data_IF_440522725015
#
_entry.id   IF_440522725015
#
_cell.length_a   1.000
_cell.length_b   1.000
_cell.length_c   1.000
_cell.angle_alpha   90.00
_cell.angle_beta   90.00
_cell.angle_gamma   90.00
#
_symmetry.space_group_name_H-M   'P 1'
#
loop_
_entity.id
_entity.type
_entity.pdbx_description
1 polymer ?
#
# COMPACT_ATOMS: atom_id res chain seq x y z
N UNK A 1 -12.96 -0.59 -11.06
CA UNK A 1 -11.37 -1.34 -11.14
C UNK A 1 -12.15 -3.25 -11.81
N UNK A 2 -10.90 -2.76 -13.19
CA UNK A 2 -11.30 -4.25 -13.81
C UNK A 2 -9.99 -5.06 -13.65
N UNK A 3 -10.45 -6.00 -12.96
CA UNK A 3 -10.24 -7.42 -12.55
C UNK A 3 -11.05 -8.17 -12.31
N UNK A 4 -10.48 -10.26 -12.57
CA UNK A 4 -11.46 -11.10 -11.89
C UNK A 4 -10.54 -11.65 -10.33
N UNK A 5 -11.62 -11.17 -9.45
CA UNK A 5 -11.13 -11.44 -8.53
C UNK A 5 -11.30 -12.85 -7.63
N UNK A 6 -10.51 -13.94 -7.79
CA UNK A 6 -11.30 -15.25 -6.70
C UNK A 6 -11.29 -15.19 -5.65
N UNK A 7 -12.10 -15.53 -4.81
CA UNK A 7 -12.55 -16.20 -3.29
C UNK A 7 -11.43 -17.01 -3.13
N UNK A 8 -10.10 -16.64 -2.11
CA UNK A 8 -9.52 -17.48 -2.18
C UNK A 8 -9.24 -18.81 -0.80
N UNK A 9 -9.76 -17.66 0.42
CA UNK A 9 -9.83 -18.40 1.63
C UNK A 9 -11.08 -17.79 2.21
N UNK A 10 -11.83 -18.21 3.62
CA UNK A 10 -12.91 -17.97 4.15
C UNK A 10 -12.88 -18.78 4.92
N UNK A 11 -13.48 -17.80 6.48
CA UNK A 11 -13.96 -18.50 7.35
C UNK A 11 -15.50 -17.77 7.99
N UNK A 12 -16.41 -18.41 8.24
CA UNK A 12 -17.34 -18.07 8.57
C UNK A 12 -17.79 -18.50 10.66
N UNK A 13 -18.19 -17.82 11.61
CA UNK A 13 -18.23 -18.14 12.76
C UNK A 13 -19.88 -17.47 13.20
N UNK A 14 -20.54 -18.53 13.43
CA UNK A 14 -22.04 -18.73 14.26
C UNK A 14 -21.35 -18.31 15.84
N UNK A 15 -22.10 -17.33 16.54
CA UNK A 15 -22.16 -17.47 17.76
C UNK A 15 -23.95 -17.84 18.14
N UNK A 16 -24.12 -18.30 19.24
CA UNK A 16 -25.40 -18.52 19.67
C UNK A 16 -25.73 -18.59 21.29
N UNK A 17 -26.81 -18.09 21.81
CA UNK A 17 -27.12 -18.27 22.80
C UNK A 17 -26.13 -17.36 23.69
N UNK A 18 -25.49 -18.00 24.95
CA UNK A 18 -24.68 -17.35 25.79
C UNK A 18 -23.12 -17.53 25.08
N UNK A 19 -22.85 -17.81 23.82
CA UNK A 19 -21.67 -17.34 23.38
C UNK A 19 -21.91 -16.03 23.07
N UNK A 20 -22.92 -15.11 23.20
CA UNK A 20 -22.77 -13.66 22.55
C UNK A 20 -22.87 -13.23 23.95
N UNK A 21 -21.54 -12.55 24.27
CA UNK A 21 -21.21 -11.44 25.10
C UNK A 21 -20.13 -10.70 24.88
N UNK A 22 -20.26 -9.36 26.01
CA UNK A 22 -18.90 -8.53 25.47
C UNK A 22 -17.63 -9.25 25.16
N UNK A 23 -16.59 -9.05 24.69
CA UNK A 23 -15.51 -9.44 24.23
C UNK A 23 -15.57 -10.94 23.99
N UNK A 24 -16.53 -11.27 23.12
CA UNK A 24 -16.76 -12.80 22.51
C UNK A 24 -16.17 -12.43 21.00
N UNK A 25 -14.69 -13.10 20.79
CA UNK A 25 -14.01 -12.91 19.66
C UNK A 25 -13.63 -14.20 18.84
N UNK A 26 -13.85 -13.99 17.62
CA UNK A 26 -13.52 -15.64 16.76
C UNK A 26 -12.09 -15.04 15.69
N UNK A 27 -11.17 -15.41 16.05
CA UNK A 27 -9.45 -15.36 14.85
C UNK A 27 -9.37 -16.42 13.97
N UNK A 28 -8.98 -15.99 12.42
CA UNK A 28 -8.81 -16.78 12.00
C UNK A 28 -7.56 -16.45 11.23
N UNK A 29 -6.28 -16.81 11.28
CA UNK A 29 -5.00 -16.62 10.76
C UNK A 29 -4.88 -17.13 9.11
N UNK A 30 -4.45 -16.46 8.02
CA UNK A 30 -4.29 -17.18 7.15
C UNK A 30 -2.79 -17.48 6.46
N UNK A 31 -1.95 -17.95 6.38
CA UNK A 31 -0.88 -18.20 5.47
C UNK A 31 -0.62 -17.91 4.37
N UNK A 32 -0.97 -16.92 3.69
CA UNK A 32 -0.70 -16.78 2.04
C UNK A 32 0.79 -16.45 1.51
N UNK A 33 1.00 -17.85 1.08
CA UNK A 33 2.33 -18.25 0.33
C UNK A 33 2.69 -16.91 -0.98
N UNK A 34 1.76 -16.35 -1.97
CA UNK A 34 1.72 -15.28 -2.65
C UNK A 34 1.00 -14.89 -3.31
N UNK A 35 0.58 -13.57 -3.27
CA UNK A 35 -0.44 -12.85 -4.10
C UNK A 35 0.11 -11.23 -4.28
N UNK A 36 -0.59 -10.69 -5.34
CA UNK A 36 0.16 -9.30 -5.19
C UNK A 36 -1.22 -8.14 -4.79
N UNK A 37 -1.61 -8.63 -3.64
CA UNK A 37 -3.30 -8.10 -3.77
C UNK A 37 -3.58 -8.53 -2.56
N UNK A 38 -4.53 -7.70 -1.65
CA UNK A 38 -5.29 -8.05 -0.91
C UNK A 38 -6.70 -7.48 -0.86
N UNK A 39 -7.99 -8.04 -0.61
CA UNK A 39 -9.28 -7.86 -0.32
C UNK A 39 -10.21 -8.87 0.40
N UNK A 40 -10.41 -7.90 1.80
CA UNK A 40 -10.84 -8.56 2.68
C UNK A 40 -12.68 -7.97 2.78
N UNK A 41 -13.64 -8.80 2.48
CA UNK A 41 -14.94 -8.23 2.57
C UNK A 41 -16.09 -9.84 3.93
N UNK A 42 -16.13 -8.50 4.63
CA UNK A 42 -16.80 -8.91 5.76
C UNK A 42 -18.65 -9.01 5.92
N UNK A 43 -19.02 -9.76 6.38
CA UNK A 43 -20.50 -9.63 6.46
C UNK A 43 -21.00 -10.26 7.87
N UNK A 44 -21.55 -9.29 8.26
CA UNK A 44 -21.68 -9.48 9.57
C UNK A 44 -23.21 -9.24 9.98
N UNK A 45 -24.20 -10.41 10.19
CA UNK A 45 -25.21 -10.79 10.71
C UNK A 45 -25.91 -10.54 12.15
N UNK A 46 -26.65 -9.74 12.63
CA UNK A 46 -27.05 -9.84 14.10
C UNK A 46 -28.57 -10.30 14.43
N UNK A 47 -29.20 -11.16 15.06
CA UNK A 47 -30.09 -11.68 14.69
C UNK A 47 -30.85 -11.70 16.04
N UNK A 48 -32.27 -11.21 16.67
CA UNK A 48 -32.34 -11.17 18.25
C UNK A 48 -34.21 -11.69 17.67
N UNK A 49 -34.47 -12.61 18.82
CA UNK A 49 -35.93 -12.92 18.79
C UNK A 49 -36.82 -12.12 19.15
N UNK A 50 -38.17 -12.00 18.05
CA UNK A 50 -38.63 -10.79 17.92
C UNK A 50 -38.57 -9.39 17.02
N UNK A 51 -37.07 -9.28 16.06
CA UNK A 51 -36.78 -8.67 15.61
C UNK A 51 -35.99 -8.88 14.34
N UNK A 52 -36.56 -8.17 13.24
CA UNK A 52 -35.95 -8.42 11.88
C UNK A 52 -34.11 -8.43 12.19
N UNK A 53 -33.55 -9.34 11.69
CA UNK A 53 -32.04 -9.36 11.47
C UNK A 53 -31.06 -7.83 10.71
N UNK A 54 -30.78 -7.63 11.71
CA UNK A 54 -29.58 -6.51 11.00
C UNK A 54 -27.91 -7.21 10.14
N UNK A 55 -28.09 -6.66 9.62
CA UNK A 55 -26.81 -7.22 7.82
C UNK A 55 -25.98 -5.86 8.00
N UNK A 56 -24.19 -5.99 8.34
CA UNK A 56 -23.69 -5.23 7.99
C UNK A 56 -22.65 -6.11 6.88
N UNK A 57 -22.16 -4.99 6.24
CA UNK A 57 -21.34 -5.74 4.87
C UNK A 57 -19.99 -4.68 4.77
N UNK A 58 -18.66 -4.87 5.07
CA UNK A 58 -17.52 -3.89 4.91
C UNK A 58 -16.68 -4.53 3.79
N UNK A 59 -16.06 -3.72 3.48
CA UNK A 59 -14.74 -4.29 2.50
C UNK A 59 -13.41 -3.59 2.67
N UNK A 60 -12.45 -4.03 2.21
CA UNK A 60 -11.18 -3.88 3.13
C UNK A 60 -9.97 -4.07 1.99
N UNK A 61 -9.41 -3.41 1.63
CA UNK A 61 -8.97 -3.14 0.20
C UNK A 61 -9.38 -2.24 -1.03
N UNK A 62 -8.86 -2.26 -1.93
CA UNK A 62 -7.85 -3.47 -2.61
C UNK A 62 -6.34 -2.74 -2.65
N UNK A 63 -5.36 -3.64 -1.63
CA UNK A 63 -4.34 -3.48 -1.28
C UNK A 63 -3.05 -4.24 -1.71
N UNK A 64 -1.92 -3.48 -1.95
CA UNK A 64 -0.87 -4.05 -2.75
C UNK A 64 -0.11 -4.47 -2.10
N UNK A 65 0.20 -5.26 -2.27
CA UNK A 65 1.17 -7.45 -1.75
C UNK A 65 2.26 -7.28 -2.82
N UNK A 66 3.78 -7.19 -2.76
CA UNK A 66 4.45 -8.04 -3.16
C UNK A 66 4.86 -9.73 -3.59
N UNK A 67 4.83 -10.53 -3.97
CA UNK A 67 4.73 -12.07 -4.47
C UNK A 67 4.86 -12.70 -2.81
N UNK A 68 5.56 -12.53 -2.05
CA UNK A 68 5.76 -13.05 -0.72
C UNK A 68 4.82 -12.65 -0.08
N UNK A 69 3.10 -12.17 -0.26
CA UNK A 69 2.21 -11.41 0.37
C UNK A 69 2.44 -10.43 1.37
N UNK A 70 3.93 -9.93 1.41
CA UNK A 70 4.25 -8.44 2.07
C UNK A 70 3.18 -7.49 1.58
N UNK A 71 2.68 -6.46 2.62
CA UNK A 71 1.92 -5.06 2.07
C UNK A 71 3.01 -4.01 1.76
N UNK A 72 2.52 -3.53 1.11
CA UNK A 72 3.42 -2.16 0.29
C UNK A 72 3.81 -1.24 1.25
N UNK A 73 4.38 -0.52 2.01
CA UNK A 73 4.80 -0.05 3.14
C UNK A 73 4.33 1.20 3.52
N UNK A 74 3.71 1.06 4.48
CA UNK A 74 2.56 2.93 4.95
C UNK A 74 3.97 3.44 5.67
N UNK A 75 4.28 4.66 4.92
CA UNK A 75 5.11 5.31 5.40
C UNK A 75 4.92 6.88 5.68
N UNK A 76 4.91 7.59 6.49
CA UNK A 76 4.29 8.96 7.35
C UNK A 76 5.38 9.72 6.73
N UNK A 77 5.49 11.11 6.20
CA UNK A 77 6.16 11.78 6.46
C UNK A 77 5.78 13.31 7.14
N UNK A 78 6.57 13.36 8.41
CA UNK A 78 6.40 14.49 9.80
C UNK A 78 6.34 15.82 8.85
N UNK A 79 6.85 16.02 7.55
CA UNK A 79 7.27 17.70 7.18
C UNK A 79 6.12 17.62 6.44
N UNK A 80 5.63 17.13 5.40
CA UNK A 80 4.96 17.32 4.50
C UNK A 80 3.34 16.93 4.86
N UNK A 81 3.46 16.43 5.95
CA UNK A 81 1.73 15.59 7.00
C UNK A 81 1.23 14.66 5.55
N UNK A 82 2.15 13.79 4.56
CA UNK A 82 1.69 13.16 3.83
C UNK A 82 1.86 11.71 4.42
N UNK A 83 1.27 10.60 3.35
CA UNK A 83 1.86 9.46 3.51
C UNK A 83 2.45 9.02 1.98
N UNK A 84 3.21 8.52 2.26
CA UNK A 84 3.89 7.64 0.48
C UNK A 84 2.84 7.34 -0.22
N UNK A 85 2.58 7.89 -1.17
CA UNK A 85 1.27 6.93 -2.16
C UNK A 85 1.22 5.71 -2.63
N UNK A 86 0.24 5.25 -2.18
CA UNK A 86 0.27 3.90 -2.44
C UNK A 86 -0.10 3.68 -4.23
N UNK A 87 0.55 2.41 -4.97
CA UNK A 87 -0.27 2.30 -5.83
C UNK A 87 -1.39 1.72 -6.38
N UNK A 88 -1.96 2.08 -7.16
CA UNK A 88 -3.50 1.81 -7.67
C UNK A 88 -3.60 0.55 -8.29
N UNK A 89 -2.38 -0.20 -8.83
CA UNK A 89 -2.41 -1.38 -9.99
C UNK A 89 -1.35 -2.47 -9.11
N UNK A 90 -1.72 -3.59 -9.28
CA UNK A 90 -0.94 -4.29 -8.88
C UNK A 90 -0.25 -5.73 -9.94
N UNK A 91 -0.85 -5.62 -11.06
CA UNK A 91 -0.77 -5.96 -12.23
C UNK A 91 0.59 -5.08 -13.06
N UNK A 92 1.66 -4.64 -12.56
CA UNK A 92 2.24 -4.11 -13.94
C UNK A 92 3.25 -4.94 -14.34
N UNK A 93 3.91 -4.57 -15.53
CA UNK A 93 4.71 -5.43 -16.16
C UNK A 93 6.09 -4.32 -16.62
N UNK A 94 7.02 -5.51 -16.41
CA UNK A 94 8.14 -4.48 -16.81
C UNK A 94 8.35 -3.84 -18.07
N UNK A 95 9.53 -2.48 -18.01
CA UNK A 95 8.85 -2.09 -19.03
C UNK A 95 10.61 -2.32 -19.72
N UNK A 96 11.61 -2.69 -21.30
CA UNK A 96 12.46 -2.40 -21.28
C UNK A 96 13.09 -1.35 -20.86
N UNK A 97 14.91 -1.33 -21.03
CA UNK A 97 15.53 -0.34 -20.51
C UNK A 97 15.53 0.70 -20.79
N UNK A 98 15.68 0.67 -22.29
CA UNK A 98 15.51 1.84 -23.39
C UNK A 98 14.10 2.77 -23.25
N UNK A 99 13.03 2.10 -22.66
CA UNK A 99 11.94 2.52 -23.00
C UNK A 99 11.40 3.05 -21.27
N UNK A 100 12.89 2.86 -20.61
CA UNK A 100 12.24 3.44 -19.39
C UNK A 100 12.28 4.88 -19.38
N UNK A 101 11.32 5.37 -18.48
CA UNK A 101 11.56 7.06 -18.04
C UNK A 101 12.91 7.43 -18.22
N UNK A 102 13.90 8.28 -18.36
CA UNK A 102 14.95 8.59 -18.07
C UNK A 102 15.24 9.43 -16.81
N UNK A 103 16.36 8.92 -15.87
CA UNK A 103 16.43 9.97 -14.26
C UNK A 103 17.73 10.28 -13.97
N UNK A 104 18.13 11.78 -14.65
CA UNK A 104 19.08 12.70 -14.52
C UNK A 104 18.98 12.67 -13.04
N UNK A 105 19.86 12.06 -12.37
CA UNK A 105 20.33 12.10 -10.80
C UNK A 105 20.51 13.71 -10.19
N UNK A 106 21.20 14.56 -11.26
CA UNK A 106 21.57 15.87 -10.81
C UNK A 106 20.50 16.22 -11.57
N UNK A 107 19.65 16.51 -12.28
CA UNK A 107 18.55 17.53 -12.61
C UNK A 107 17.51 17.39 -12.32
N UNK A 108 16.69 16.07 -12.21
CA UNK A 108 15.43 15.38 -11.95
C UNK A 108 15.54 15.51 -10.40
N UNK A 109 16.67 15.18 -9.72
CA UNK A 109 16.82 15.12 -8.25
C UNK A 109 16.68 16.80 -7.79
N UNK A 110 17.32 17.57 -7.76
CA UNK A 110 17.96 19.26 -8.09
C UNK A 110 15.83 19.92 -7.92
N UNK A 111 15.23 19.76 -9.32
CA UNK A 111 13.95 19.92 -9.46
C UNK A 111 13.13 19.14 -8.49
N UNK A 112 12.49 17.83 -8.34
CA UNK A 112 12.29 17.70 -7.41
C UNK A 112 12.38 18.70 -5.58
N UNK A 113 13.63 18.63 -4.86
CA UNK A 113 13.81 19.01 -4.14
C UNK A 113 13.47 20.50 -4.14
N UNK A 114 13.54 21.43 -5.31
CA UNK A 114 12.95 22.67 -5.20
C UNK A 114 11.53 22.68 -4.94
N UNK A 115 10.70 21.62 -5.80
CA UNK A 115 9.27 22.03 -5.98
C UNK A 115 8.79 21.26 -4.87
N UNK A 116 9.59 20.53 -3.70
CA UNK A 116 8.63 19.98 -2.54
C UNK A 116 9.21 21.09 -1.61
N UNK A 117 10.17 21.92 -1.67
CA UNK A 117 10.23 23.17 -0.87
C UNK A 117 9.63 24.01 -1.46
N UNK A 118 9.07 24.67 -2.52
CA UNK A 118 8.24 25.59 -3.07
C UNK A 118 6.70 24.77 -2.29
N UNK A 119 6.38 23.72 -2.24
CA UNK A 119 5.17 23.26 -2.23
C UNK A 119 4.93 22.87 -0.69
N UNK A 120 5.73 22.45 0.19
CA UNK A 120 5.77 22.22 1.71
C UNK A 120 6.31 22.79 2.80
N UNK A 121 7.34 23.97 2.56
CA UNK A 121 8.11 24.59 2.87
C UNK A 121 9.70 23.93 3.19
N UNK A 122 10.84 24.70 3.26
CA UNK A 122 12.17 24.01 3.62
C UNK A 122 12.23 23.26 4.72
N UNK A 123 12.11 21.94 4.69
CA UNK A 123 12.37 21.31 6.00
C UNK A 123 13.45 21.20 6.34
N UNK A 124 14.73 22.13 6.43
CA UNK A 124 15.85 22.15 7.17
C UNK A 124 16.93 20.52 7.30
N UNK A 125 16.22 19.58 6.71
CA UNK A 125 17.02 18.64 6.43
C UNK A 125 18.48 18.47 5.73
N UNK A 126 19.05 17.58 5.86
CA UNK A 126 20.46 17.55 5.02
C UNK A 126 19.83 16.21 3.60
N UNK A 127 19.80 17.36 2.74
CA UNK A 127 18.94 15.99 1.15
C UNK A 127 19.99 15.08 0.85
N UNK A 128 21.15 15.06 1.34
CA UNK A 128 22.91 13.86 1.20
C UNK A 128 21.83 12.48 1.93
N UNK A 129 21.32 12.89 3.16
CA UNK A 129 20.54 11.85 3.84
C UNK A 129 19.05 10.94 3.10
N UNK A 130 18.72 11.70 2.39
CA UNK A 130 17.47 11.14 1.65
C UNK A 130 17.94 11.03 0.26
N UNK A 131 17.28 9.79 -0.35
CA UNK A 131 16.77 9.60 -1.60
C UNK A 131 15.72 9.85 -2.21
N UNK A 132 15.16 10.47 -3.45
CA UNK A 132 13.96 10.51 -3.89
C UNK A 132 13.37 9.48 -4.58
N UNK A 133 12.10 8.53 -4.05
CA UNK A 133 12.19 7.20 -4.30
C UNK A 133 10.81 7.58 -5.04
N UNK A 134 10.96 6.61 -6.66
CA UNK A 134 9.33 6.62 -7.34
C UNK A 134 8.34 5.51 -6.82
N UNK A 135 7.49 5.86 -6.37
CA UNK A 135 6.40 4.99 -5.54
C UNK A 135 5.97 4.13 -6.62
N UNK A 136 5.80 4.39 -8.11
CA UNK A 136 5.49 3.50 -9.10
C UNK A 136 7.56 3.27 -9.61
N UNK A 137 8.02 2.46 -9.99
CA UNK A 137 9.59 2.45 -10.13
C UNK A 137 9.75 2.45 -11.71
N UNK A 138 10.68 3.36 -12.01
CA UNK A 138 10.67 3.29 -13.85
C UNK A 138 10.63 2.04 -14.74
N UNK A 139 11.30 1.09 -13.86
CA UNK A 139 10.90 -0.40 -14.42
C UNK A 139 9.52 -0.98 -14.94
N UNK A 140 8.53 -0.33 -14.23
CA UNK A 140 7.08 -1.10 -13.52
C UNK A 140 6.34 0.01 -14.61
N UNK A 141 7.28 1.10 -15.23
CA UNK A 141 6.55 2.19 -15.90
C UNK A 141 6.24 3.46 -14.90
N UNK A 142 6.64 3.75 -13.94
CA UNK A 142 6.73 4.83 -13.37
C UNK A 142 7.15 5.86 -14.08
N UNK A 143 6.82 7.33 -14.05
CA UNK A 143 7.87 8.54 -14.49
C UNK A 143 8.33 9.46 -13.59
N UNK A 144 9.01 10.55 -13.84
CA UNK A 144 9.61 11.10 -11.97
C UNK A 144 8.30 12.49 -12.19
N UNK A 145 6.85 12.10 -12.56
CA UNK A 145 6.26 13.54 -12.03
C UNK A 145 6.44 13.65 -10.64
N UNK A 146 6.11 15.02 -9.42
CA UNK A 146 6.02 14.68 -8.68
C UNK A 146 4.87 14.09 -7.06
N UNK A 147 3.78 13.89 -8.25
CA UNK A 147 3.21 12.68 -7.12
C UNK A 147 3.57 11.71 -7.66
N UNK A 148 4.25 10.73 -7.95
CA UNK A 148 5.49 9.74 -8.46
C UNK A 148 6.24 9.94 -7.40
N UNK A 149 6.52 10.91 -6.89
CA UNK A 149 8.21 11.06 -6.49
C UNK A 149 8.34 11.30 -4.52
N UNK A 150 8.87 10.43 -3.93
CA UNK A 150 8.99 10.78 -2.52
C UNK A 150 9.91 10.57 -1.83
N UNK A 151 10.34 12.01 -0.71
CA UNK A 151 11.88 11.74 0.18
C UNK A 151 11.68 10.64 0.89
N UNK A 152 12.54 10.37 1.05
CA UNK A 152 12.90 8.90 2.03
C UNK A 152 14.51 9.07 2.81
N UNK A 153 14.19 8.92 3.56
CA UNK A 153 15.38 8.73 4.76
C UNK A 153 16.32 7.26 3.70
N UNK A 154 17.70 7.51 3.39
CA UNK A 154 18.48 6.65 2.22
C UNK A 154 18.58 4.96 3.27
N UNK A 155 18.59 5.24 4.31
CA UNK A 155 17.99 3.50 5.31
C UNK A 155 16.63 3.26 4.55
N UNK A 156 15.72 3.85 5.21
CA UNK A 156 14.47 3.45 4.85
C UNK A 156 14.12 3.09 3.41
N UNK A 157 14.46 4.21 2.49
CA UNK A 157 14.44 3.73 1.03
C UNK A 157 15.05 1.88 0.80
N UNK A 158 16.31 2.44 0.93
CA UNK A 158 16.94 1.02 0.29
C UNK A 158 16.94 -0.17 1.42
N UNK A 159 16.35 -0.24 2.64
CA UNK A 159 16.50 -1.59 3.16
C UNK A 159 14.80 -2.39 3.15
N UNK A 160 13.98 -1.07 3.33
CA UNK A 160 12.34 -1.44 3.22
C UNK A 160 11.54 -1.55 2.06
N UNK A 161 11.98 -0.04 1.47
CA UNK A 161 10.86 0.28 0.19
C UNK A 161 11.78 -0.90 -1.55
N UNK A 162 12.99 -0.64 -1.40
CA UNK A 162 13.72 -1.76 -2.49
C UNK A 162 13.59 -3.19 -2.13
N UNK A 163 13.31 -3.10 -1.06
CA UNK A 163 13.36 -4.44 -0.62
C UNK A 163 12.34 -5.14 -0.94
N UNK A 164 11.03 -4.18 -0.56
CA UNK A 164 9.70 -4.63 -1.09
C UNK A 164 9.87 -5.03 -2.65
N UNK A 165 10.20 -3.70 -3.06
CA UNK A 165 9.70 -4.37 -5.01
C UNK A 165 10.99 -5.67 -5.47
N UNK A 166 12.02 -5.38 -4.86
CA UNK A 166 12.49 -6.54 -5.50
C UNK A 166 12.04 -8.05 -5.46
N UNK A 167 11.20 -8.21 -4.40
CA UNK A 167 10.24 -8.88 -4.33
C UNK A 167 8.71 -8.82 -5.16
N UNK A 168 8.30 -8.12 -5.82
CA UNK A 168 7.12 -7.57 -6.57
C UNK A 168 7.08 -8.40 -8.25
#
# INVERSE_FOLDING_TARGET
MNGTYGRVLEHTKEFKGAQIKAGSKSTKTYNVKSTKFWIARNVTTAAWTGYVPLTDTSEAGPQLANKIADFYPTIYNEHSKKYMPIPTKANMKTVPEDKRTPWDSSKDRYAYIKKYINTYGNPKWDWHDFDIHHVIPREYGGNNAFNNLYPLPRELHQQVVNSWWFRY
#
